data_IF_624922585611
#
_entry.id   IF_624922585611
#
_cell.length_a   1.000
_cell.length_b   1.000
_cell.length_c   1.000
_cell.angle_alpha   90.00
_cell.angle_beta   90.00
_cell.angle_gamma   90.00
#
_symmetry.space_group_name_H-M   'P 1'
#
loop_
_entity.id
_entity.type
_entity.pdbx_description
1 polymer ?
#
# COMPACT_ATOMS: atom_id res chain seq x y z
N UNK A 1 26.76 83.62 6.23
CA UNK A 1 25.99 82.29 7.17
C UNK A 1 26.75 81.30 6.11
N UNK A 2 27.28 80.76 6.94
CA UNK A 2 28.18 79.05 6.80
C UNK A 2 27.69 77.81 6.14
N UNK A 3 27.14 77.09 5.06
CA UNK A 3 27.50 75.56 5.18
C UNK A 3 28.01 75.05 3.95
N UNK A 4 28.85 74.04 4.79
CA UNK A 4 29.35 72.92 3.25
C UNK A 4 29.56 71.89 4.11
N UNK A 5 29.01 70.53 3.63
CA UNK A 5 29.25 69.22 3.42
C UNK A 5 29.66 68.29 4.52
N UNK A 6 29.91 67.15 4.55
CA UNK A 6 29.95 66.26 3.09
C UNK A 6 28.62 65.01 3.11
N UNK A 7 28.88 64.41 1.67
CA UNK A 7 29.13 63.02 1.21
C UNK A 7 29.29 61.96 1.91
N UNK A 8 28.81 61.11 1.45
CA UNK A 8 28.47 59.21 1.72
C UNK A 8 29.50 58.48 1.17
N UNK A 9 30.28 57.84 1.65
CA UNK A 9 31.58 56.70 1.36
C UNK A 9 30.75 55.21 1.86
N UNK A 10 31.16 54.34 1.27
CA UNK A 10 31.30 52.92 1.08
C UNK A 10 31.92 52.54 2.65
N UNK A 11 31.60 51.67 3.48
CA UNK A 11 32.33 50.39 3.56
C UNK A 11 31.42 49.02 4.28
N UNK A 12 31.60 48.19 4.16
CA UNK A 12 32.14 46.80 4.57
C UNK A 12 31.14 46.01 5.83
N UNK A 13 30.69 45.28 5.82
CA UNK A 13 30.65 44.09 7.15
C UNK A 13 30.64 42.47 6.66
N UNK A 14 31.65 41.94 7.12
CA UNK A 14 31.75 40.86 6.83
C UNK A 14 30.95 39.80 7.72
N UNK A 15 30.45 38.64 7.29
CA UNK A 15 29.79 37.39 8.24
C UNK A 15 30.79 35.61 8.04
N UNK A 16 30.99 35.34 9.01
CA UNK A 16 32.09 34.56 8.96
C UNK A 16 31.39 32.85 8.96
N UNK A 17 32.18 31.98 8.52
CA UNK A 17 31.94 30.64 8.14
C UNK A 17 31.60 30.38 9.07
N UNK A 18 31.00 29.13 9.40
CA UNK A 18 30.82 28.00 10.35
C UNK A 18 30.62 26.61 9.53
N UNK A 19 31.97 25.50 10.14
CA UNK A 19 31.78 24.12 9.39
C UNK A 19 30.99 23.26 9.63
N UNK A 20 30.28 22.69 9.46
CA UNK A 20 29.57 21.89 9.98
C UNK A 20 30.50 20.35 9.12
N UNK A 21 31.03 19.32 9.86
CA UNK A 21 31.59 18.14 9.35
C UNK A 21 30.38 16.95 8.79
N UNK A 22 30.54 16.71 7.70
CA UNK A 22 29.96 15.52 7.78
C UNK A 22 30.60 14.27 7.34
N UNK A 23 30.59 13.23 8.81
CA UNK A 23 30.92 12.39 8.68
C UNK A 23 30.32 11.40 7.81
N UNK A 24 31.34 10.77 6.88
CA UNK A 24 31.51 9.60 6.00
C UNK A 24 30.58 8.78 6.62
N UNK A 25 29.49 8.34 6.35
CA UNK A 25 28.99 6.93 6.06
C UNK A 25 29.67 5.81 5.28
N UNK A 26 30.71 4.92 6.02
CA UNK A 26 31.12 4.15 5.16
C UNK A 26 30.21 3.26 4.51
N UNK A 27 30.47 2.00 3.19
CA UNK A 27 29.63 1.73 2.78
C UNK A 27 29.47 0.23 3.81
N UNK A 28 28.70 -0.19 3.91
CA UNK A 28 28.28 -1.49 4.56
C UNK A 28 28.00 -2.34 3.11
N UNK A 29 29.64 -3.51 3.63
CA UNK A 29 29.63 -4.37 2.92
C UNK A 29 28.38 -5.51 2.54
N UNK A 30 28.41 -6.19 1.00
CA UNK A 30 27.33 -6.97 0.59
C UNK A 30 27.34 -8.36 1.24
N UNK A 31 26.82 -8.38 2.23
CA UNK A 31 26.26 -9.84 3.08
C UNK A 31 25.60 -10.38 1.65
N UNK A 32 25.95 -11.72 1.20
CA UNK A 32 25.83 -12.69 0.50
C UNK A 32 24.58 -13.70 1.11
N UNK A 33 23.70 -13.84 0.12
CA UNK A 33 22.33 -14.50 0.26
C UNK A 33 22.96 -16.33 0.54
N UNK A 34 22.59 -16.62 1.31
CA UNK A 34 22.90 -18.08 1.45
C UNK A 34 22.50 -18.79 0.02
N UNK A 35 23.62 -19.71 -0.66
CA UNK A 35 23.75 -20.88 -1.84
C UNK A 35 22.87 -21.79 -1.04
N UNK A 36 22.13 -22.13 -1.80
CA UNK A 36 21.71 -23.36 -1.51
C UNK A 36 22.68 -24.54 -2.70
N UNK A 37 23.79 -25.07 -1.87
CA UNK A 37 24.23 -26.05 -2.57
C UNK A 37 23.58 -27.38 -2.44
N UNK A 38 23.19 -28.48 -3.76
CA UNK A 38 22.77 -29.66 -3.51
C UNK A 38 23.69 -30.83 -3.92
N UNK A 39 23.69 -31.62 -2.28
CA UNK A 39 24.05 -32.55 -2.81
C UNK A 39 23.64 -34.16 -1.26
N UNK A 40 23.54 -35.29 -1.28
CA UNK A 40 23.08 -36.22 -0.16
C UNK A 40 22.22 -36.67 -0.58
N UNK A 41 21.44 -37.09 -0.85
CA UNK A 41 21.52 -39.03 -0.72
C UNK A 41 20.76 -40.05 -0.03
N UNK A 42 19.38 -40.38 -0.38
CA UNK A 42 19.37 -41.85 -0.50
C UNK A 42 19.54 -42.32 1.03
N UNK A 43 18.34 -42.71 1.21
CA UNK A 43 18.31 -44.44 2.11
C UNK A 43 16.70 -44.70 2.16
N UNK A 44 16.36 -45.79 1.23
CA UNK A 44 15.94 -47.11 1.76
C UNK A 44 14.48 -46.85 2.12
N UNK A 45 13.53 -47.98 1.53
CA UNK A 45 13.18 -48.77 0.92
C UNK A 45 11.75 -49.11 0.92
N UNK A 46 11.00 -49.65 0.09
CA UNK A 46 9.90 -50.08 -0.04
C UNK A 46 8.79 -50.80 -1.24
N UNK A 47 9.05 -51.48 -1.47
CA UNK A 47 8.99 -52.48 -2.52
C UNK A 47 7.14 -52.96 -2.88
N UNK A 48 7.07 -52.33 -4.16
CA UNK A 48 5.45 -53.89 -4.69
C UNK A 48 5.51 -53.26 -6.21
N UNK A 49 5.93 -54.66 -6.64
CA UNK A 49 5.22 -54.07 -8.54
C UNK A 49 4.32 -54.96 -8.86
N UNK A 50 3.86 -53.97 -10.10
CA UNK A 50 3.09 -55.00 -10.67
C UNK A 50 3.09 -54.45 -12.20
N UNK A 51 3.79 -55.42 -13.52
CA UNK A 51 3.69 -54.40 -14.63
C UNK A 51 2.60 -54.35 -15.25
N UNK A 52 2.29 -53.21 -16.76
CA UNK A 52 1.65 -53.77 -17.72
C UNK A 52 2.71 -52.47 -18.46
N UNK A 53 2.61 -53.63 -19.93
CA UNK A 53 3.48 -52.19 -21.18
C UNK A 53 2.56 -51.71 -21.66
N UNK A 54 2.98 -50.41 -22.77
CA UNK A 54 2.51 -49.98 -23.40
C UNK A 54 2.52 -49.06 -23.63
N UNK A 55 3.74 -48.27 -25.38
CA UNK A 55 4.19 -47.42 -25.97
C UNK A 55 4.14 -46.07 -25.57
N UNK A 56 5.86 -45.81 -26.24
CA UNK A 56 6.06 -44.45 -26.71
C UNK A 56 5.05 -43.83 -27.48
N UNK A 57 4.69 -42.40 -26.82
CA UNK A 57 4.15 -41.53 -27.47
C UNK A 57 4.77 -39.96 -27.30
N UNK A 58 4.65 -39.23 -27.90
CA UNK A 58 5.19 -37.94 -27.67
C UNK A 58 4.41 -37.03 -27.37
N UNK A 59 4.08 -36.78 -25.82
CA UNK A 59 2.91 -35.45 -26.06
C UNK A 59 3.97 -34.03 -25.46
N UNK A 60 3.74 -33.01 -26.21
CA UNK A 60 4.54 -32.00 -25.77
C UNK A 60 3.86 -31.41 -24.99
N UNK A 61 4.85 -30.32 -23.94
CA UNK A 61 4.39 -29.72 -22.72
C UNK A 61 3.20 -28.79 -23.71
N UNK A 62 1.73 -28.79 -23.28
CA UNK A 62 0.70 -27.97 -23.22
C UNK A 62 0.97 -26.84 -22.81
N UNK A 63 1.26 -25.76 -23.09
CA UNK A 63 1.35 -24.38 -22.56
C UNK A 63 -0.01 -23.83 -22.04
N UNK A 64 0.06 -23.80 -20.81
CA UNK A 64 -1.06 -23.46 -20.27
C UNK A 64 -1.60 -22.11 -20.91
N UNK A 65 -2.83 -21.75 -21.44
CA UNK A 65 -3.24 -20.53 -22.31
C UNK A 65 -4.37 -20.19 -21.20
N UNK A 66 -3.57 -19.48 -20.83
CA UNK A 66 -4.82 -18.35 -19.65
C UNK A 66 -5.42 -17.70 -20.91
N UNK A 67 -6.55 -17.74 -21.23
CA UNK A 67 -7.47 -17.63 -22.14
C UNK A 67 -8.04 -16.39 -21.38
N UNK A 68 -7.40 -14.63 -21.46
CA UNK A 68 -8.19 -13.62 -20.38
C UNK A 68 -8.84 -13.34 -21.70
N UNK A 69 -10.03 -13.06 -21.13
CA UNK A 69 -11.02 -12.27 -22.48
C UNK A 69 -10.78 -10.98 -22.50
N UNK A 70 -10.84 -10.78 -24.08
CA UNK A 70 -10.18 -9.14 -24.69
C UNK A 70 -11.15 -8.21 -23.90
N UNK A 71 -10.37 -7.17 -22.77
CA UNK A 71 -11.26 -6.44 -22.39
C UNK A 71 -12.18 -5.76 -23.82
N UNK A 72 -13.13 -4.78 -23.63
CA UNK A 72 -14.40 -4.23 -24.37
C UNK A 72 -13.77 -2.62 -24.60
N UNK A 73 -12.57 -2.34 -23.88
CA UNK A 73 -11.74 -1.03 -24.66
C UNK A 73 -11.34 -0.71 -25.80
N UNK A 74 -11.58 0.54 -25.74
CA UNK A 74 -11.23 1.11 -27.65
C UNK A 74 -9.39 0.62 -27.62
N UNK A 75 -8.50 0.90 -27.23
CA UNK A 75 -7.21 0.30 -27.01
C UNK A 75 -7.10 -1.57 -27.16
N UNK A 76 -7.83 -2.21 -26.88
CA UNK A 76 -8.40 -3.34 -26.94
C UNK A 76 -8.65 -3.41 -28.32
N UNK A 77 -9.82 -3.14 -29.40
CA UNK A 77 -10.20 -2.60 -30.39
C UNK A 77 -9.64 -2.12 -31.12
N UNK A 78 -8.24 -1.47 -31.10
CA UNK A 78 -7.52 -1.15 -32.53
C UNK A 78 -6.37 -1.86 -32.26
N UNK A 79 -5.89 -2.56 -30.82
CA UNK A 79 -5.11 -3.75 -31.41
C UNK A 79 -5.45 -5.23 -31.95
N UNK A 80 -6.44 -5.31 -31.73
CA UNK A 80 -6.84 -6.27 -32.35
C UNK A 80 -7.47 -6.22 -33.92
N UNK A 81 -7.56 -5.08 -34.36
CA UNK A 81 -7.64 -4.50 -35.83
C UNK A 81 -6.52 -4.81 -36.42
N UNK A 82 -5.56 -3.32 -36.19
CA UNK A 82 -3.83 -3.94 -36.18
C UNK A 82 -3.75 -5.41 -36.42
N UNK A 83 -3.56 -6.34 -35.79
CA UNK A 83 -3.30 -7.47 -35.50
C UNK A 83 -3.50 -8.57 -36.79
N UNK A 84 -4.96 -8.25 -36.66
CA UNK A 84 -6.08 -8.70 -37.76
C UNK A 84 -6.47 -8.08 -39.92
N UNK A 85 -5.65 -7.05 -39.67
CA UNK A 85 -5.56 -6.28 -40.77
C UNK A 85 -3.56 -6.93 -41.41
N UNK A 86 -3.03 -6.97 -40.41
CA UNK A 86 -1.77 -7.31 -40.54
C UNK A 86 -0.90 -6.10 -40.58
N UNK A 87 -1.75 -5.11 -40.11
CA UNK A 87 -0.57 -3.61 -39.75
C UNK A 87 0.52 -4.12 -38.91
N UNK A 88 0.21 -4.64 -38.00
CA UNK A 88 1.66 -4.83 -37.12
C UNK A 88 1.28 -6.73 -36.76
N UNK A 89 2.54 -7.11 -36.30
CA UNK A 89 2.73 -8.70 -36.37
C UNK A 89 2.40 -9.23 -35.34
N UNK A 90 3.43 -8.48 -34.04
CA UNK A 90 3.23 -8.25 -32.33
C UNK A 90 2.87 -7.07 -31.96
N UNK A 91 1.91 -7.11 -30.77
CA UNK A 91 1.60 -5.95 -29.63
C UNK A 91 3.10 -5.70 -28.98
N UNK A 92 3.39 -4.52 -29.47
CA UNK A 92 4.93 -4.41 -28.65
C UNK A 92 4.21 -3.02 -27.75
N UNK A 93 3.97 -2.82 -26.05
CA UNK A 93 3.78 -1.62 -25.62
C UNK A 93 5.38 -1.32 -24.82
N UNK A 94 5.12 -0.02 -23.98
CA UNK A 94 6.05 0.39 -23.31
C UNK A 94 5.23 1.31 -21.92
N UNK A 95 5.62 0.77 -21.01
CA UNK A 95 5.60 2.06 -20.07
C UNK A 95 6.66 3.08 -19.37
N UNK A 96 6.72 3.66 -19.95
CA UNK A 96 8.13 5.13 -19.84
C UNK A 96 7.74 5.99 -18.71
N UNK A 97 8.51 5.69 -17.77
CA UNK A 97 8.42 6.55 -16.80
C UNK A 97 9.84 7.36 -16.51
N UNK A 98 9.59 8.62 -15.77
CA UNK A 98 10.38 9.02 -16.08
C UNK A 98 11.60 9.21 -14.67
N UNK A 99 12.58 8.51 -14.40
CA UNK A 99 12.95 8.44 -13.38
C UNK A 99 13.73 9.45 -12.30
N UNK A 100 12.63 9.88 -12.08
CA UNK A 100 12.74 11.83 -11.34
C UNK A 100 11.76 11.84 -10.29
N UNK A 101 10.99 10.57 -9.79
CA UNK A 101 9.71 10.72 -8.74
C UNK A 101 9.73 8.99 -8.51
N UNK A 102 8.28 9.33 -7.39
CA UNK A 102 8.12 7.88 -7.21
C UNK A 102 6.72 6.91 -7.55
N UNK A 103 6.71 6.60 -8.21
CA UNK A 103 5.14 5.66 -8.98
C UNK A 103 4.48 5.76 -7.57
N UNK A 104 2.99 6.20 -8.18
CA UNK A 104 2.49 6.21 -7.15
C UNK A 104 1.12 5.68 -8.01
N UNK A 105 -0.23 5.82 -7.17
CA UNK A 105 -1.80 5.11 -8.00
C UNK A 105 -1.79 5.51 -9.14
N UNK A 106 -1.83 6.41 -9.97
CA UNK A 106 -2.05 7.03 -11.02
C UNK A 106 -1.33 6.40 -12.29
N UNK A 107 0.04 6.13 -11.81
CA UNK A 107 0.92 5.48 -12.61
C UNK A 107 0.22 3.53 -12.85
N UNK A 108 -0.23 3.40 -11.95
CA UNK A 108 -0.35 1.60 -11.40
C UNK A 108 -1.56 1.45 -13.30
N UNK A 109 -2.34 2.53 -13.26
CA UNK A 109 -3.14 2.54 -14.58
C UNK A 109 -2.32 2.28 -15.75
N UNK A 110 -1.55 3.19 -15.92
CA UNK A 110 -1.08 2.97 -16.91
C UNK A 110 -0.14 1.71 -17.07
N UNK A 111 0.66 1.00 -15.83
CA UNK A 111 1.18 -0.22 -15.94
C UNK A 111 0.44 -1.17 -15.70
N UNK A 112 -1.09 -1.41 -15.78
CA UNK A 112 -2.16 -2.41 -15.80
C UNK A 112 -2.52 -2.14 -17.18
N UNK A 113 -2.47 -1.29 -17.87
CA UNK A 113 -2.99 -0.84 -19.41
C UNK A 113 -1.63 -1.88 -20.16
N UNK A 114 -0.56 -0.81 -20.27
CA UNK A 114 0.23 -1.29 -20.82
C UNK A 114 1.13 -2.79 -20.66
N UNK A 115 1.31 -3.36 -19.85
CA UNK A 115 1.82 -4.84 -19.60
C UNK A 115 0.17 -5.69 -19.44
N UNK A 116 -0.72 -5.06 -19.41
CA UNK A 116 -1.93 -6.03 -19.45
C UNK A 116 -2.17 -6.53 -20.73
N UNK A 117 -2.04 -5.49 -21.40
CA UNK A 117 -2.26 -5.76 -22.34
C UNK A 117 -1.65 -6.32 -23.82
N UNK A 118 -0.35 -6.23 -23.43
CA UNK A 118 0.54 -6.92 -23.94
C UNK A 118 0.33 -8.69 -23.77
N UNK A 119 0.10 -8.35 -21.88
CA UNK A 119 -0.11 -10.23 -21.90
C UNK A 119 -1.43 -10.62 -22.29
N UNK A 120 -2.27 -9.80 -22.89
CA UNK A 120 -3.98 -10.38 -23.38
C UNK A 120 -3.63 -10.86 -25.02
N UNK A 121 -2.62 -10.17 -25.38
CA UNK A 121 -2.22 -10.57 -26.97
C UNK A 121 -1.30 -10.71 -27.02
N UNK A 122 -0.50 -11.86 -26.41
CA UNK A 122 0.88 -12.53 -26.53
C UNK A 122 1.57 -11.57 -26.61
N UNK A 123 1.96 -10.52 -26.52
CA UNK A 123 2.66 -9.49 -27.00
C UNK A 123 3.94 -8.98 -26.19
N UNK A 124 4.43 -8.11 -26.24
CA UNK A 124 5.43 -7.27 -25.26
C UNK A 124 5.76 -6.04 -24.81
N UNK A 125 6.27 -6.39 -23.68
CA UNK A 125 5.90 -4.31 -23.24
C UNK A 125 7.44 -4.67 -22.28
N UNK A 126 7.80 -3.07 -22.85
CA UNK A 126 8.91 -2.65 -22.59
C UNK A 126 8.93 -2.07 -21.42
N UNK A 127 9.47 -1.56 -20.11
CA UNK A 127 9.92 -0.77 -19.09
C UNK A 127 11.31 -0.10 -19.71
N UNK A 128 11.16 1.38 -19.59
CA UNK A 128 11.83 1.97 -20.38
C UNK A 128 11.82 3.08 -19.69
N UNK A 129 12.91 4.01 -18.79
CA UNK A 129 13.70 4.92 -18.39
C UNK A 129 13.50 5.95 -19.10
N UNK A 130 12.67 6.67 -19.32
CA UNK A 130 12.75 8.21 -20.12
C UNK A 130 13.56 9.02 -19.73
N UNK A 131 14.83 8.65 -19.66
CA UNK A 131 15.86 9.26 -19.38
C UNK A 131 16.58 9.99 -20.27
N UNK A 132 16.04 10.79 -20.74
CA UNK A 132 16.52 11.60 -22.30
C UNK A 132 17.85 12.00 -22.58
N UNK A 133 18.50 11.27 -23.33
CA UNK A 133 19.53 11.94 -23.60
C UNK A 133 20.36 12.27 -25.02
N UNK A 134 20.43 13.17 -25.88
CA UNK A 134 20.53 12.84 -27.06
C UNK A 134 21.70 12.34 -27.82
N UNK A 135 22.00 11.53 -28.81
CA UNK A 135 22.93 11.14 -29.61
C UNK A 135 22.82 11.58 -31.14
N UNK A 136 22.40 12.84 -31.20
CA UNK A 136 22.63 13.03 -32.61
C UNK A 136 22.37 14.83 -31.90
N UNK A 137 23.84 15.93 -32.62
CA UNK A 137 23.76 16.72 -32.12
C UNK A 137 24.38 18.00 -33.25
N UNK A 138 24.26 19.12 -33.64
CA UNK A 138 25.13 20.20 -33.84
C UNK A 138 26.53 20.56 -32.87
N UNK A 139 27.98 19.66 -33.10
CA UNK A 139 28.99 19.95 -32.55
C UNK A 139 28.90 21.54 -31.54
N UNK A 140 28.61 22.70 -32.15
CA UNK A 140 28.96 23.95 -30.93
C UNK A 140 28.31 23.37 -29.59
N UNK A 141 26.80 23.19 -29.69
CA UNK A 141 25.80 22.82 -28.51
C UNK A 141 26.50 21.88 -27.45
N UNK A 142 27.25 20.71 -28.17
CA UNK A 142 27.60 19.82 -27.28
C UNK A 142 28.70 20.28 -26.65
N UNK A 143 30.25 20.81 -27.50
CA UNK A 143 31.16 21.55 -26.88
C UNK A 143 31.17 22.47 -25.43
N UNK A 144 30.05 22.75 -24.95
CA UNK A 144 29.70 24.09 -24.25
C UNK A 144 30.08 25.15 -24.08
N UNK A 145 29.97 25.46 -25.37
CA UNK A 145 30.26 26.74 -26.49
C UNK A 145 29.20 28.30 -25.58
N UNK A 146 28.26 27.46 -25.50
CA UNK A 146 26.86 28.26 -24.95
C UNK A 146 26.30 27.83 -23.66
N UNK A 147 26.00 29.11 -23.23
CA UNK A 147 25.50 29.09 -21.48
C UNK A 147 23.88 28.39 -21.19
N UNK A 148 23.84 28.06 -20.63
CA UNK A 148 22.47 27.18 -19.78
C UNK A 148 21.50 28.40 -20.47
N UNK A 149 20.29 28.14 -21.09
CA UNK A 149 19.35 28.99 -21.52
C UNK A 149 19.88 30.05 -22.74
N UNK A 150 21.06 30.12 -23.23
CA UNK A 150 21.33 30.99 -24.31
C UNK A 150 20.64 31.08 -25.45
N UNK A 151 20.85 29.35 -26.06
CA UNK A 151 20.02 29.01 -27.12
C UNK A 151 19.27 27.99 -26.79
N UNK A 152 18.50 27.29 -27.87
CA UNK A 152 17.90 26.28 -28.03
C UNK A 152 17.51 25.45 -29.07
N UNK A 153 17.58 24.47 -29.61
CA UNK A 153 17.29 23.80 -31.14
C UNK A 153 15.98 23.53 -30.65
N UNK A 154 15.70 23.94 -32.45
CA UNK A 154 13.99 23.58 -32.42
C UNK A 154 13.94 22.77 -33.66
N UNK A 155 12.96 22.39 -34.00
CA UNK A 155 12.34 21.76 -35.23
C UNK A 155 11.42 22.82 -36.23
N UNK A 156 12.09 22.67 -37.48
CA UNK A 156 12.01 23.69 -38.62
C UNK A 156 10.26 22.82 -39.15
N UNK A 157 9.66 23.86 -38.79
CA UNK A 157 7.92 22.90 -38.99
C UNK A 157 7.06 24.42 -40.04
N UNK A 158 6.55 24.79 -38.84
CA UNK A 158 5.64 26.18 -39.37
C UNK A 158 5.36 26.80 -38.36
N UNK A 159 5.80 27.70 -38.05
CA UNK A 159 5.53 29.02 -36.96
C UNK A 159 4.20 29.53 -37.02
N UNK A 160 3.44 29.44 -38.14
CA UNK A 160 2.07 30.25 -38.39
C UNK A 160 1.08 28.61 -38.10
N UNK A 161 1.24 27.46 -37.65
CA UNK A 161 0.65 26.61 -37.72
C UNK A 161 -0.46 26.31 -36.72
N UNK A 162 -1.62 26.38 -37.01
CA UNK A 162 -2.90 26.27 -35.78
C UNK A 162 -2.40 25.80 -34.39
N UNK A 163 -2.19 24.20 -34.59
CA UNK A 163 -1.26 23.88 -33.59
C UNK A 163 -0.28 24.05 -32.74
N UNK A 164 -0.17 25.04 -31.62
CA UNK A 164 1.22 25.67 -31.37
C UNK A 164 1.86 24.74 -31.06
N UNK A 165 2.05 23.44 -30.59
CA UNK A 165 2.91 22.50 -30.39
C UNK A 165 4.28 22.43 -32.12
N UNK A 166 3.12 22.57 -32.83
CA UNK A 166 4.19 22.28 -34.30
C UNK A 166 4.60 23.42 -34.91
N UNK A 167 4.53 24.35 -34.08
CA UNK A 167 5.38 26.08 -34.15
C UNK A 167 6.49 25.64 -34.29
N UNK A 168 7.17 25.18 -34.72
CA UNK A 168 8.84 24.65 -34.73
C UNK A 168 9.16 24.58 -32.99
N UNK A 169 8.80 23.54 -32.52
CA UNK A 169 9.17 23.09 -31.49
C UNK A 169 10.71 22.96 -31.05
N UNK A 170 10.65 22.79 -29.91
CA UNK A 170 12.10 23.12 -29.17
C UNK A 170 12.34 21.72 -29.10
N UNK A 171 13.50 21.10 -29.24
CA UNK A 171 14.06 20.04 -29.45
C UNK A 171 14.81 19.60 -28.33
N UNK A 172 16.14 20.57 -28.28
CA UNK A 172 16.77 20.56 -26.99
C UNK A 172 16.87 21.76 -26.18
N UNK A 173 17.73 21.82 -25.00
CA UNK A 173 17.82 22.82 -24.12
C UNK A 173 19.16 22.51 -23.15
N UNK A 174 19.60 23.87 -23.40
CA UNK A 174 21.32 23.72 -22.28
C UNK A 174 21.06 23.54 -21.18
N UNK A 175 21.52 22.78 -20.37
CA UNK A 175 20.96 22.53 -19.50
C UNK A 175 22.31 21.75 -18.48
N UNK A 176 23.78 22.49 -18.13
CA UNK A 176 24.96 21.95 -17.56
C UNK A 176 24.33 21.33 -15.90
N UNK A 177 23.80 20.00 -16.04
CA UNK A 177 23.81 19.15 -14.86
C UNK A 177 24.13 18.03 -15.39
N UNK A 178 24.62 17.38 -14.54
CA UNK A 178 25.65 15.65 -14.14
C UNK A 178 24.03 14.99 -14.75
N UNK A 179 24.13 14.28 -15.40
CA UNK A 179 22.95 13.17 -15.86
C UNK A 179 23.41 12.03 -14.84
N UNK A 180 22.75 11.58 -13.68
CA UNK A 180 22.81 10.05 -13.03
C UNK A 180 23.43 9.00 -14.07
N UNK A 181 23.35 8.66 -15.06
CA UNK A 181 23.40 7.53 -16.01
C UNK A 181 25.04 7.93 -16.76
N UNK A 182 25.03 8.85 -17.07
CA UNK A 182 25.94 9.50 -18.00
C UNK A 182 26.84 10.33 -18.10
N UNK A 183 26.46 10.97 -16.52
CA UNK A 183 27.43 11.84 -16.25
C UNK A 183 27.71 13.57 -16.54
N UNK A 184 29.13 13.97 -16.86
CA UNK A 184 28.77 15.31 -17.93
C UNK A 184 28.67 15.25 -19.20
N UNK A 185 28.37 13.77 -19.51
CA UNK A 185 29.19 13.46 -21.48
C UNK A 185 28.02 14.53 -22.01
N UNK A 186 26.95 15.00 -21.71
CA UNK A 186 25.64 15.75 -21.90
C UNK A 186 25.64 16.85 -21.55
N UNK A 187 25.21 18.09 -22.18
CA UNK A 187 24.68 19.06 -21.12
C UNK A 187 23.25 19.50 -22.00
N UNK A 188 22.52 18.74 -22.67
CA UNK A 188 21.05 19.03 -23.35
C UNK A 188 20.14 17.95 -22.96
N UNK A 189 19.09 18.79 -22.34
CA UNK A 189 18.13 17.99 -21.88
C UNK A 189 16.89 18.93 -22.28
N UNK A 190 15.36 17.68 -22.11
CA UNK A 190 14.26 17.61 -22.52
C UNK A 190 13.55 17.79 -20.76
N UNK A 191 12.82 18.25 -20.78
CA UNK A 191 12.20 18.80 -19.85
C UNK A 191 11.09 18.26 -19.11
N UNK A 192 11.43 17.80 -17.76
CA UNK A 192 11.09 16.59 -16.67
C UNK A 192 10.00 17.56 -15.54
N UNK A 193 9.21 16.93 -15.39
CA UNK A 193 7.70 17.08 -14.32
C UNK A 193 7.67 16.63 -13.33
N UNK A 194 7.92 17.23 -12.12
CA UNK A 194 7.87 16.61 -10.62
C UNK A 194 6.69 16.83 -10.10
N UNK A 195 5.59 15.97 -9.65
CA UNK A 195 4.53 16.07 -8.00
C UNK A 195 4.87 16.91 -7.78
N UNK A 196 4.97 18.43 -7.59
CA UNK A 196 5.88 19.70 -6.87
C UNK A 196 4.09 19.60 -5.37
N UNK A 197 3.44 18.87 -5.69
CA UNK A 197 2.40 18.82 -4.28
C UNK A 197 2.93 17.90 -3.02
N UNK A 198 3.07 16.52 -3.64
CA UNK A 198 3.68 15.22 -2.87
C UNK A 198 5.06 15.68 -2.09
N UNK A 199 6.28 16.66 -3.00
CA UNK A 199 7.24 16.87 -2.28
C UNK A 199 6.93 17.89 -1.16
N UNK A 200 6.25 18.97 -1.09
CA UNK A 200 6.21 20.00 -0.12
C UNK A 200 5.33 18.87 1.05
N UNK A 201 4.55 18.31 1.21
CA UNK A 201 4.26 17.16 2.21
C UNK A 201 5.56 16.21 2.72
N UNK A 202 6.20 16.10 2.01
CA UNK A 202 7.68 15.48 2.63
C UNK A 202 8.69 16.65 3.35
N UNK A 203 8.84 17.17 2.65
CA UNK A 203 9.60 18.63 3.09
C UNK A 203 9.06 19.18 4.30
N UNK A 204 7.94 19.94 4.08
CA UNK A 204 6.65 20.19 5.59
C UNK A 204 6.94 19.30 6.48
N UNK A 205 7.60 18.09 6.46
CA UNK A 205 7.33 17.23 7.30
C UNK A 205 5.92 16.87 8.13
N UNK A 206 4.95 16.98 7.05
CA UNK A 206 3.61 16.60 7.47
C UNK A 206 3.36 14.79 7.27
N UNK A 207 4.31 14.51 6.22
CA UNK A 207 4.80 13.09 6.31
C UNK A 207 5.83 12.50 6.58
N UNK A 208 6.22 11.22 7.30
CA UNK A 208 7.58 10.65 7.85
C UNK A 208 8.16 10.66 6.50
N UNK A 209 7.94 10.34 5.19
CA UNK A 209 8.61 10.30 3.96
C UNK A 209 7.86 9.78 2.73
N UNK A 210 8.78 9.22 1.74
CA UNK A 210 7.48 8.61 0.37
C UNK A 210 7.01 7.58 1.15
N UNK A 211 6.98 6.76 1.35
CA UNK A 211 6.55 5.57 2.11
C UNK A 211 5.58 5.67 3.32
N UNK A 212 5.09 6.89 3.50
CA UNK A 212 4.65 7.33 4.74
C UNK A 212 2.65 6.51 4.03
N UNK A 213 2.19 5.86 5.05
CA UNK A 213 0.93 4.83 4.57
C UNK A 213 0.28 6.11 3.86
N UNK A 214 0.01 7.38 4.34
CA UNK A 214 -0.72 8.50 4.17
C UNK A 214 -0.68 8.64 2.41
N UNK A 215 0.45 8.42 2.18
CA UNK A 215 0.46 8.96 0.58
C UNK A 215 0.13 7.67 -0.63
N UNK A 216 -0.40 8.81 -1.70
CA UNK A 216 -0.50 7.64 -2.97
C UNK A 216 0.53 7.40 -3.47
N UNK A 217 1.62 6.91 -3.09
CA UNK A 217 3.13 6.13 -3.84
C UNK A 217 2.61 4.71 -3.94
N UNK A 218 3.04 3.49 -4.73
CA UNK A 218 3.06 2.61 -4.79
C UNK A 218 4.26 1.99 -3.51
N UNK A 219 4.72 2.44 -2.84
CA UNK A 219 5.77 1.93 -1.60
C UNK A 219 4.79 2.42 -0.45
N UNK A 220 4.25 3.87 -0.73
CA UNK A 220 3.15 4.18 0.48
C UNK A 220 2.02 2.76 0.87
N UNK A 221 1.40 2.41 -0.31
CA UNK A 221 0.32 1.55 -0.73
C UNK A 221 0.55 0.05 -0.12
N UNK A 222 1.83 -0.19 -0.67
CA UNK A 222 2.88 -1.65 -0.33
C UNK A 222 2.85 -1.24 1.16
N UNK A 223 3.05 -0.51 1.72
CA UNK A 223 3.67 -0.51 3.55
C UNK A 223 1.97 -0.42 4.51
N UNK A 224 1.16 0.34 4.09
CA UNK A 224 -0.15 0.42 4.37
C UNK A 224 -0.73 -0.66 4.20
N UNK A 225 0.00 -2.53 3.72
CA UNK A 225 -0.96 -3.20 3.40
C UNK A 225 -2.00 -2.99 2.28
N UNK A 226 -1.84 -2.50 1.30
CA UNK A 226 -3.03 -2.76 0.18
C UNK A 226 -2.25 -3.34 -1.04
N UNK A 227 -3.40 -4.73 -1.12
CA UNK A 227 -3.05 -5.55 -1.93
C UNK A 227 -2.38 -5.33 -3.35
N UNK A 228 -1.61 -5.66 -4.26
CA UNK A 228 -1.84 -5.13 -5.38
C UNK A 228 -2.62 -6.10 -6.59
N UNK A 229 -3.48 -7.02 -6.18
CA UNK A 229 -4.84 -7.82 -6.44
C UNK A 229 -5.86 -6.64 -6.38
N UNK A 230 -5.43 -6.01 -5.73
CA UNK A 230 -6.77 -4.62 -5.33
C UNK A 230 -6.49 -3.34 -6.03
N UNK A 231 -5.30 -3.19 -6.08
CA UNK A 231 -5.14 -2.04 -7.37
C UNK A 231 -5.36 -2.14 -9.00
N UNK A 232 -4.83 -3.55 -9.12
CA UNK A 232 -5.24 -3.75 -10.25
C UNK A 232 -6.84 -4.21 -10.49
N UNK A 233 -7.81 -4.25 -9.59
CA UNK A 233 -9.04 -4.86 -9.65
C UNK A 233 -9.59 -3.10 -9.98
N UNK A 234 -8.82 -2.03 -9.12
CA UNK A 234 -9.65 -0.90 -9.36
C UNK A 234 -9.15 -0.14 -10.26
N UNK A 235 -7.76 -0.37 -11.11
CA UNK A 235 -7.78 -0.25 -12.56
C UNK A 235 -8.33 -0.80 -13.22
N UNK A 236 -9.05 -1.88 -13.63
CA UNK A 236 -10.20 -3.03 -14.12
C UNK A 236 -10.82 -1.98 -14.11
N UNK A 237 -11.78 -2.26 -12.83
CA UNK A 237 -12.89 -1.25 -12.75
C UNK A 237 -13.53 0.25 -12.64
N UNK A 238 -12.10 1.05 -13.26
CA UNK A 238 -11.60 2.76 -13.82
C UNK A 238 -11.67 2.42 -15.04
N UNK A 239 -11.91 1.58 -15.86
CA UNK A 239 -11.50 1.22 -17.45
C UNK A 239 -10.34 1.90 -17.93
N UNK A 240 -10.98 2.15 -19.49
CA UNK A 240 -9.90 2.97 -20.40
C UNK A 240 -10.70 3.68 -20.65
N UNK A 241 -10.69 5.17 -21.07
CA UNK A 241 -11.74 6.19 -22.06
C UNK A 241 -10.85 7.34 -21.78
N UNK A 242 -11.38 7.36 -22.93
CA UNK A 242 -10.54 9.04 -23.95
C UNK A 242 -11.34 10.45 -23.55
N UNK A 243 -11.97 9.95 -22.49
CA UNK A 243 -12.72 11.18 -21.49
C UNK A 243 -12.22 11.14 -20.33
N UNK A 244 -11.51 12.67 -19.62
CA UNK A 244 -11.18 12.58 -18.56
C UNK A 244 -12.33 12.40 -17.21
N UNK A 245 -12.34 11.64 -16.30
CA UNK A 245 -13.32 11.92 -15.08
C UNK A 245 -12.61 11.43 -14.03
N UNK A 246 -13.26 12.21 -13.34
CA UNK A 246 -12.52 12.06 -11.88
C UNK A 246 -12.97 11.06 -11.05
N UNK A 247 -12.37 9.97 -10.58
CA UNK A 247 -12.38 8.85 -9.60
C UNK A 247 -12.38 9.23 -8.09
N UNK A 248 -13.75 8.76 -7.80
CA UNK A 248 -13.84 8.61 -6.37
C UNK A 248 -13.40 7.84 -5.39
N UNK A 249 -12.52 8.32 -4.22
CA UNK A 249 -11.73 7.36 -3.59
C UNK A 249 -12.15 6.37 -3.16
N UNK A 250 -13.33 6.46 -2.34
CA UNK A 250 -14.31 5.15 -2.47
C UNK A 250 -14.53 3.97 -2.99
N UNK A 251 -14.55 4.10 -4.33
CA UNK A 251 -14.06 2.89 -5.16
C UNK A 251 -12.72 2.03 -4.92
N UNK A 252 -11.73 3.18 -4.69
CA UNK A 252 -10.62 2.20 -4.30
C UNK A 252 -10.24 1.64 -2.88
N UNK A 253 -11.11 2.10 -2.10
CA UNK A 253 -11.18 1.68 -0.86
C UNK A 253 -12.01 0.76 -1.05
N UNK A 254 -13.02 0.23 -1.84
CA UNK A 254 -14.05 -1.10 -1.70
C UNK A 254 -13.45 -1.90 -2.47
N UNK A 255 -12.43 -1.66 -3.28
CA UNK A 255 -11.81 -2.91 -3.66
C UNK A 255 -11.02 -3.13 -2.96
N UNK A 256 -10.33 -2.28 -1.86
CA UNK A 256 -9.36 -3.08 -0.66
C UNK A 256 -10.43 -3.64 0.31
N UNK A 257 -10.93 -3.55 0.32
CA UNK A 257 -12.22 -4.31 1.22
C UNK A 257 -12.74 -5.33 1.19
N UNK A 258 -13.47 -5.40 0.11
CA UNK A 258 -13.81 -6.90 -0.56
C UNK A 258 -12.31 -7.51 -0.84
N UNK A 259 -10.83 -7.60 -1.32
CA UNK A 259 -10.18 -8.40 -1.13
C UNK A 259 -10.01 -8.58 -0.24
N UNK A 260 -9.70 -8.07 0.69
CA UNK A 260 -9.64 -8.19 2.27
C UNK A 260 -10.54 -9.36 3.11
N UNK A 261 -11.98 -8.82 2.78
CA UNK A 261 -12.72 -9.11 3.13
C UNK A 261 -13.03 -11.00 2.60
N UNK A 262 -12.50 -11.04 1.82
CA UNK A 262 -12.96 -12.58 1.27
C UNK A 262 -11.64 -13.32 1.81
N UNK A 263 -10.03 -12.57 2.06
CA UNK A 263 -9.08 -13.51 2.00
C UNK A 263 -8.74 -13.31 3.40
N UNK A 264 -8.36 -12.24 4.40
CA UNK A 264 -7.62 -11.65 5.53
C UNK A 264 -8.89 -12.73 6.90
N UNK A 265 -8.15 -13.71 7.63
CA UNK A 265 -8.67 -14.14 8.42
C UNK A 265 -9.29 -13.05 9.98
N UNK A 266 -10.06 -13.38 10.32
CA UNK A 266 -10.77 -12.39 11.36
C UNK A 266 -9.87 -12.52 13.27
N UNK A 267 -9.77 -11.44 13.63
CA UNK A 267 -8.83 -11.34 14.89
C UNK A 267 -9.30 -10.68 15.59
N UNK A 268 -9.00 -10.57 16.73
CA UNK A 268 -9.30 -9.61 17.46
C UNK A 268 -8.40 -8.47 17.83
N UNK A 269 -8.53 -7.49 18.30
CA UNK A 269 -6.94 -6.54 18.40
C UNK A 269 -7.52 -5.58 19.37
N UNK A 270 -7.49 -5.22 20.58
CA UNK A 270 -7.95 -4.40 21.56
C UNK A 270 -7.13 -2.74 21.08
N UNK A 271 -7.93 -2.09 20.94
CA UNK A 271 -7.07 -0.42 20.93
C UNK A 271 -6.46 0.04 22.50
N UNK A 272 -7.71 0.05 22.67
CA UNK A 272 -7.77 0.38 24.37
C UNK A 272 -7.97 -0.47 25.25
N UNK A 273 -6.76 -0.86 25.65
CA UNK A 273 -7.25 -2.05 27.03
C UNK A 273 -8.47 -1.66 28.49
N UNK A 274 -9.40 -1.83 28.41
CA UNK A 274 -9.98 -1.97 29.53
C UNK A 274 -10.21 -3.14 30.15
N UNK A 275 -9.60 -3.25 31.44
CA UNK A 275 -9.64 -4.70 32.29
C UNK A 275 -11.12 -5.22 32.41
N UNK A 276 -10.97 -6.63 32.43
CA UNK A 276 -12.64 -6.72 33.00
C UNK A 276 -11.84 -8.21 33.84
N UNK A 277 -12.53 -8.29 35.09
CA UNK A 277 -12.63 -9.20 36.13
C UNK A 277 -13.74 -9.80 36.30
N UNK A 278 -13.62 -11.55 35.97
CA UNK A 278 -14.63 -12.54 36.38
C UNK A 278 -14.61 -12.87 37.50
N UNK A 279 -15.99 -12.50 38.17
CA UNK A 279 -15.85 -13.18 39.63
C UNK A 279 -16.04 -14.20 39.94
N UNK A 280 -17.12 -14.98 38.93
CA UNK A 280 -18.08 -16.08 39.48
C UNK A 280 -17.01 -17.15 38.31
N UNK A 281 -15.98 -16.89 37.61
CA UNK A 281 -14.81 -17.54 36.77
C UNK A 281 -14.35 -18.50 37.81
N UNK A 282 -14.31 -19.54 38.06
CA UNK A 282 -13.36 -20.07 38.44
C UNK A 282 -12.47 -21.09 37.57
N UNK A 283 -10.77 -20.58 37.65
CA UNK A 283 -9.96 -21.35 37.36
C UNK A 283 -9.64 -22.80 37.62
N UNK A 284 -9.75 -23.74 37.19
CA UNK A 284 -9.16 -25.16 37.64
C UNK A 284 -7.54 -24.97 37.48
N UNK A 285 -7.16 -25.40 38.61
CA UNK A 285 -5.36 -25.80 38.45
C UNK A 285 -4.62 -26.24 37.62
N UNK A 286 -4.07 -26.19 36.30
CA UNK A 286 -3.55 -26.86 35.23
C UNK A 286 -4.76 -27.18 34.08
N UNK A 287 -6.22 -26.74 34.36
CA UNK A 287 -6.71 -26.51 32.87
C UNK A 287 -7.18 -25.80 32.95
N UNK A 288 -7.04 -24.95 31.23
CA UNK A 288 -7.21 -23.93 30.46
C UNK A 288 -8.76 -24.21 29.54
N UNK A 289 -9.79 -23.25 29.78
CA UNK A 289 -10.69 -23.25 29.00
C UNK A 289 -10.32 -23.11 27.61
N UNK A 290 -10.42 -23.60 26.45
CA UNK A 290 -10.30 -23.56 25.45
C UNK A 290 -11.25 -23.23 24.65
N UNK A 291 -11.58 -22.18 23.94
CA UNK A 291 -12.91 -21.95 23.24
C UNK A 291 -12.29 -22.19 21.54
N UNK A 292 -13.12 -22.51 20.64
CA UNK A 292 -12.81 -22.31 19.33
C UNK A 292 -13.33 -21.15 18.44
N UNK A 293 -12.60 -20.68 17.68
CA UNK A 293 -13.09 -19.12 17.47
C UNK A 293 -12.68 -19.43 15.95
N UNK A 294 -14.24 -19.18 15.12
CA UNK A 294 -14.00 -19.34 13.43
C UNK A 294 -13.25 -18.20 13.41
N UNK A 295 -12.33 -18.77 12.39
CA UNK A 295 -11.16 -17.99 11.37
C UNK A 295 -11.88 -16.54 10.09
N UNK A 296 -13.18 -16.72 10.13
CA UNK A 296 -14.40 -16.12 9.56
C UNK A 296 -15.65 -17.18 9.61
N UNK A 297 -16.44 -15.87 9.72
CA UNK A 297 -18.10 -16.63 10.53
C UNK A 297 -18.68 -17.17 8.67
N UNK A 298 -18.43 -16.42 7.77
CA UNK A 298 -19.04 -16.63 6.63
C UNK A 298 -18.53 -17.70 6.08
N UNK A 299 -17.12 -18.66 6.16
CA UNK A 299 -16.19 -19.39 5.31
C UNK A 299 -15.61 -20.49 6.67
N UNK A 300 -17.06 -21.40 6.94
CA UNK A 300 -16.69 -22.81 8.29
C UNK A 300 -14.88 -23.64 7.50
N UNK A 301 -14.76 -23.12 5.77
CA UNK A 301 -13.64 -24.00 5.44
C UNK A 301 -12.29 -23.32 6.13
N UNK A 302 -12.68 -22.26 6.48
CA UNK A 302 -11.03 -21.18 6.91
C UNK A 302 -10.71 -21.88 8.35
N UNK A 303 -11.64 -22.26 8.76
CA UNK A 303 -11.36 -23.20 10.05
C UNK A 303 -11.32 -22.30 11.56
N UNK A 304 -10.85 -23.02 12.45
CA UNK A 304 -11.12 -22.68 13.79
C UNK A 304 -9.47 -21.76 14.12
N UNK A 305 -9.45 -21.32 14.68
CA UNK A 305 -8.30 -20.97 15.78
C UNK A 305 -8.87 -21.05 17.63
N UNK A 306 -8.13 -21.34 18.44
CA UNK A 306 -8.24 -21.88 20.14
C UNK A 306 -7.85 -20.18 20.38
N UNK A 307 -8.43 -19.93 21.30
CA UNK A 307 -8.39 -18.80 22.45
C UNK A 307 -8.53 -18.97 23.71
N UNK A 308 -7.96 -19.11 24.36
CA UNK A 308 -7.95 -19.48 25.97
C UNK A 308 -8.65 -18.60 26.45
N UNK A 309 -9.92 -19.07 27.60
CA UNK A 309 -10.89 -18.17 28.17
C UNK A 309 -10.13 -18.01 29.59
N UNK A 310 -10.10 -16.68 30.43
CA UNK A 310 -9.74 -16.95 31.36
C UNK A 310 -10.21 -15.96 32.29
N UNK A 311 -9.67 -15.99 33.62
CA UNK A 311 -11.05 -14.49 34.99
C UNK A 311 -10.98 -13.31 34.24
N UNK A 312 -9.71 -12.72 33.61
CA UNK A 312 -8.92 -11.55 33.06
C UNK A 312 -8.98 -11.38 31.98
N UNK A 313 -9.69 -10.12 31.51
CA UNK A 313 -10.00 -10.18 29.68
C UNK A 313 -9.61 -8.91 29.68
N UNK A 314 -9.47 -8.88 28.53
CA UNK A 314 -9.70 -6.95 27.93
C UNK A 314 -10.70 -6.54 26.54
N UNK A 315 -11.19 -5.80 27.19
CA UNK A 315 -12.17 -5.39 25.93
C UNK A 315 -11.74 -3.96 25.70
N UNK A 316 -12.21 -3.24 24.78
CA UNK A 316 -12.02 -2.03 24.01
C UNK A 316 -12.67 -1.03 25.24
N UNK A 317 -12.04 -0.23 25.34
CA UNK A 317 -12.71 0.98 26.25
C UNK A 317 -14.03 1.66 25.71
N UNK A 318 -13.99 1.75 24.62
CA UNK A 318 -14.74 2.19 23.69
C UNK A 318 -16.16 1.56 23.89
N UNK A 319 -16.35 -0.07 24.31
CA UNK A 319 -17.38 -0.99 24.81
C UNK A 319 -18.06 -0.66 25.86
N UNK A 320 -17.27 0.18 26.74
CA UNK A 320 -18.06 0.49 28.10
C UNK A 320 -18.51 2.08 27.95
N UNK A 321 -19.88 2.29 29.06
CA UNK A 321 -19.71 3.17 29.22
C UNK A 321 -20.87 3.13 30.44
N UNK A 322 -20.70 4.29 31.53
CA UNK A 322 -21.46 4.56 32.99
C UNK A 322 -22.82 4.96 32.27
N UNK A 323 -22.94 5.67 31.58
CA UNK A 323 -24.30 6.80 31.53
C UNK A 323 -24.50 6.54 29.83
N UNK A 324 -25.00 5.41 29.64
CA UNK A 324 -24.57 4.93 27.90
C UNK A 324 -26.40 5.70 27.33
N UNK A 325 -25.70 6.39 26.36
CA UNK A 325 -26.97 6.71 25.28
C UNK A 325 -28.22 5.79 25.03
N UNK A 326 -29.56 6.38 24.26
CA UNK A 326 -30.65 5.11 24.18
C UNK A 326 -30.06 3.80 23.18
N UNK A 327 -29.10 4.08 22.23
CA UNK A 327 -28.63 3.74 21.15
C UNK A 327 -27.40 2.73 21.34
N UNK A 328 -26.97 3.05 22.79
CA UNK A 328 -26.00 1.86 23.25
C UNK A 328 -26.26 0.77 23.74
N UNK A 329 -25.39 -0.20 22.91
CA UNK A 329 -26.07 -1.62 22.91
C UNK A 329 -24.90 -2.73 23.78
N UNK A 330 -23.91 -2.02 24.07
CA UNK A 330 -22.41 -2.56 24.66
C UNK A 330 -22.77 -2.55 26.09
N UNK A 331 -21.55 -3.03 26.66
CA UNK A 331 -21.33 -2.99 28.07
C UNK A 331 -21.90 -1.80 28.93
N UNK A 332 -22.76 -1.48 29.90
CA UNK A 332 -22.98 -0.50 31.52
C UNK A 332 -23.09 -1.11 32.24
N UNK A 333 -23.18 -0.56 33.42
CA UNK A 333 -23.52 -1.26 34.58
C UNK A 333 -24.60 -1.80 34.76
N UNK A 334 -24.79 -2.95 35.57
CA UNK A 334 -26.12 -3.96 35.35
C UNK A 334 -26.57 -4.51 33.48
N UNK A 335 -25.89 -4.20 33.11
CA UNK A 335 -26.32 -4.62 31.26
C UNK A 335 -25.20 -5.58 31.47
N UNK A 336 -25.87 -6.90 30.32
CA UNK A 336 -25.15 -7.31 30.19
C UNK A 336 -25.05 -7.61 28.22
N UNK A 337 -23.69 -8.13 28.13
CA UNK A 337 -23.08 -8.20 26.84
C UNK A 337 -22.25 -8.87 26.45
N UNK A 338 -22.61 -9.99 25.22
CA UNK A 338 -21.96 -11.11 24.38
C UNK A 338 -20.44 -10.71 24.26
N UNK A 339 -19.94 -11.62 24.56
CA UNK A 339 -18.26 -12.09 24.19
C UNK A 339 -18.53 -12.51 22.99
N UNK A 340 -17.51 -12.31 22.13
CA UNK A 340 -17.59 -13.10 20.48
C UNK A 340 -17.03 -14.06 20.43
N UNK A 341 -18.20 -15.29 20.23
CA UNK A 341 -16.99 -16.63 19.97
C UNK A 341 -17.74 -17.00 21.23
N UNK A 342 -18.05 -16.43 22.83
CA UNK A 342 -17.58 -17.45 24.20
C UNK A 342 -19.04 -17.24 24.75
N UNK A 343 -18.77 -15.94 25.97
CA UNK A 343 -20.27 -16.29 26.98
C UNK A 343 -21.02 -15.04 26.78
N UNK A 344 -21.94 -14.54 27.55
CA UNK A 344 -22.41 -13.13 28.16
C UNK A 344 -21.76 -13.09 29.07
N UNK A 345 -21.20 -11.81 29.62
CA UNK A 345 -21.10 -11.02 30.57
C UNK A 345 -21.77 -10.00 31.09
N UNK A 346 -22.06 -9.61 33.04
CA UNK A 346 -23.05 -8.65 32.85
C UNK A 346 -21.82 -7.64 34.18
N UNK A 347 -21.63 -6.58 33.87
CA UNK A 347 -21.43 -5.38 34.72
C UNK A 347 -22.30 -5.21 35.96
N UNK A 348 -21.16 -5.67 37.16
CA UNK A 348 -21.83 -5.44 38.33
C UNK A 348 -21.08 -4.31 39.10
N UNK A 349 -19.89 -4.29 38.92
CA UNK A 349 -19.44 -2.95 39.50
C UNK A 349 -18.12 -2.48 38.82
N UNK A 350 -17.62 -1.20 38.39
CA UNK A 350 -16.71 -0.23 37.77
C UNK A 350 -15.56 0.19 39.38
N UNK A 351 -14.16 -0.44 38.88
CA UNK A 351 -13.30 0.20 39.51
C UNK A 351 -12.71 1.49 39.29
N UNK A 352 -12.08 2.53 39.67
CA UNK A 352 -12.20 3.96 39.48
C UNK A 352 -10.45 3.87 40.25
N UNK A 353 -9.78 4.73 39.82
CA UNK A 353 -8.72 5.40 40.61
C UNK A 353 -8.65 6.70 40.90
N UNK A 354 -8.44 7.28 42.09
CA UNK A 354 -8.06 8.49 42.97
C UNK A 354 -8.99 10.15 41.79
N UNK A 355 -8.57 9.80 40.60
CA UNK A 355 -8.35 10.53 39.63
C UNK A 355 -10.01 10.41 39.07
N UNK A 356 -11.29 9.64 39.33
CA UNK A 356 -12.14 8.78 38.97
C UNK A 356 -12.05 8.03 37.07
N UNK A 357 -10.34 7.46 36.99
CA UNK A 357 -10.65 7.23 35.41
C UNK A 357 -10.67 5.97 35.45
N UNK A 358 -11.48 4.71 34.77
CA UNK A 358 -12.17 3.71 35.42
C UNK A 358 -10.66 2.70 34.63
N UNK A 359 -10.05 1.94 35.72
CA UNK A 359 -9.01 0.93 35.56
C UNK A 359 -9.16 -0.56 35.63
N UNK A 360 -10.60 -1.11 36.43
CA UNK A 360 -10.84 -2.42 36.02
C UNK A 360 -12.84 -2.10 36.05
N UNK A 361 -13.30 -3.41 35.30
CA UNK A 361 -14.60 -3.76 35.70
C UNK A 361 -14.78 -4.93 36.09
N UNK A 362 -15.46 -4.90 37.29
CA UNK A 362 -16.31 -6.37 37.88
C UNK A 362 -17.51 -6.98 37.17
N UNK A 363 -17.13 -8.29 36.76
CA UNK A 363 -18.22 -8.42 36.14
C UNK A 363 -18.59 -10.38 36.71
N UNK A 364 -19.74 -10.47 36.01
CA UNK A 364 -20.16 -11.83 36.55
C UNK A 364 -20.38 -12.29 34.92
N UNK A 365 -19.92 -13.80 34.64
CA UNK A 365 -20.40 -14.53 33.47
C UNK A 365 -21.26 -15.66 34.12
N UNK A 366 -22.28 -15.66 32.68
CA UNK A 366 -23.28 -16.86 32.41
C UNK A 366 -22.49 -18.40 31.87
N UNK A 367 -22.64 -18.98 32.41
CA UNK A 367 -21.74 -20.16 32.09
C UNK A 367 -22.98 -21.35 31.04
N UNK A 368 -23.71 -21.00 30.66
CA UNK A 368 -24.99 -21.38 29.53
C UNK A 368 -25.03 -20.97 28.65
N UNK A 369 -24.37 -19.51 28.50
CA UNK A 369 -24.73 -18.93 27.06
C UNK A 369 -23.40 -19.07 26.18
N UNK A 370 -22.49 -19.63 26.45
CA UNK A 370 -21.70 -20.79 25.15
C UNK A 370 -22.12 -20.54 24.04
N UNK A 371 -21.57 -19.46 22.80
CA UNK A 371 -21.61 -19.61 21.69
C UNK A 371 -23.32 -19.47 21.13
N UNK A 372 -24.23 -18.98 21.96
CA UNK A 372 -25.66 -18.60 22.23
C UNK A 372 -26.13 -17.58 21.34
N UNK A 373 -26.88 -17.34 20.78
CA UNK A 373 -27.26 -15.88 20.30
C UNK A 373 -29.06 -15.88 21.15
N UNK A 374 -29.17 -16.35 22.00
CA UNK A 374 -30.46 -15.88 22.68
C UNK A 374 -29.83 -17.40 24.21
N UNK A 375 -30.42 -16.66 25.42
CA UNK A 375 -30.25 -17.84 26.59
C UNK A 375 -30.89 -18.53 26.86
N UNK A 376 -31.28 -19.77 27.59
CA UNK A 376 -31.93 -20.51 27.39
C UNK A 376 -33.00 -20.20 28.23
N UNK A 377 -33.10 -19.46 29.32
CA UNK A 377 -34.25 -18.56 30.05
C UNK A 377 -34.60 -17.62 29.15
N UNK A 378 -34.67 -17.52 27.84
CA UNK A 378 -35.04 -16.69 27.05
C UNK A 378 -35.32 -14.97 27.08
N UNK A 379 -33.65 -14.48 27.73
CA UNK A 379 -32.59 -13.19 27.61
C UNK A 379 -32.26 -13.41 26.28
N UNK A 380 -32.24 -11.92 26.01
CA UNK A 380 -31.51 -11.22 24.95
C UNK A 380 -30.47 -10.01 25.04
N UNK A 381 -29.43 -10.28 24.53
CA UNK A 381 -28.60 -9.25 24.25
C UNK A 381 -28.47 -8.82 22.86
N UNK A 382 -28.38 -7.46 23.08
CA UNK A 382 -28.26 -6.46 21.93
C UNK A 382 -27.27 -6.49 20.78
N UNK A 383 -25.90 -6.37 22.14
CA UNK A 383 -24.79 -5.95 21.62
C UNK A 383 -23.74 -7.24 21.79
N UNK A 384 -22.76 -7.19 20.69
CA UNK A 384 -21.57 -8.26 20.94
C UNK A 384 -20.40 -7.78 20.75
N UNK A 385 -19.21 -7.95 21.63
CA UNK A 385 -18.05 -7.24 21.57
C UNK A 385 -17.35 -8.26 21.71
N UNK A 386 -15.33 -7.84 21.09
CA UNK A 386 -14.56 -8.14 21.13
C UNK A 386 -13.46 -8.17 22.46
N UNK A 387 -12.81 -9.30 22.51
CA UNK A 387 -12.31 -9.76 24.04
C UNK A 387 -10.98 -10.05 23.73
N UNK A 388 -9.39 -10.02 24.48
CA UNK A 388 -8.65 -10.97 24.70
C UNK A 388 -8.27 -11.63 26.11
N UNK A 389 -7.72 -12.93 26.21
CA UNK A 389 -6.98 -13.30 27.39
C UNK A 389 -6.07 -12.03 27.81
N UNK A 390 -6.53 -11.62 29.48
CA UNK A 390 -5.41 -10.86 29.76
C UNK A 390 -4.06 -11.41 29.58
N UNK A 391 -3.99 -12.23 29.69
CA UNK A 391 -2.33 -13.27 30.17
C UNK A 391 -2.08 -13.66 29.15
N UNK A 392 -2.84 -13.67 28.04
CA UNK A 392 -2.20 -14.26 26.43
C UNK A 392 -2.09 -13.31 25.34
N UNK A 393 -2.80 -11.93 25.99
CA UNK A 393 -2.87 -10.62 24.81
C UNK A 393 -1.04 -9.86 24.76
N UNK A 394 -0.51 -10.25 23.07
CA UNK A 394 0.29 -9.90 22.88
C UNK A 394 0.41 -8.50 22.68
N UNK A 395 1.50 -7.23 23.51
CA UNK A 395 1.32 -6.25 23.64
C UNK A 395 1.64 -5.49 21.82
N UNK A 396 0.77 -4.58 21.56
CA UNK A 396 0.93 -4.41 19.90
C UNK A 396 0.84 -2.50 19.61
N UNK A 397 1.25 -2.47 18.69
CA UNK A 397 0.71 -1.07 18.64
C UNK A 397 -0.01 -0.81 17.06
N UNK A 398 -0.90 -0.19 17.12
CA UNK A 398 -1.81 0.35 15.79
C UNK A 398 -1.92 1.03 15.53
N UNK A 399 -1.60 1.37 14.06
CA UNK A 399 -1.38 2.53 13.09
C UNK A 399 -2.80 2.86 12.14
N UNK A 400 -3.35 3.82 13.06
CA UNK A 400 -4.51 4.24 12.20
C UNK A 400 -4.48 5.16 11.25
N UNK A 401 -4.55 4.56 10.12
CA UNK A 401 -4.09 5.94 8.88
C UNK A 401 -5.54 6.09 8.03
N UNK A 402 -5.45 7.24 8.06
CA UNK A 402 -6.42 8.29 7.39
C UNK A 402 -6.29 9.04 6.59
N UNK A 403 -7.35 9.56 5.36
CA UNK A 403 -6.61 10.30 4.27
C UNK A 403 -6.41 11.98 4.96
N UNK A 404 -5.06 11.93 4.33
CA UNK A 404 -4.39 13.34 4.72
C UNK A 404 -5.26 14.60 4.05
N UNK A 405 -6.17 14.31 3.15
CA UNK A 405 -6.81 15.30 2.85
C UNK A 405 -8.23 15.37 3.18
N UNK A 406 -9.02 15.91 4.08
CA UNK A 406 -10.27 16.30 4.06
C UNK A 406 -11.11 17.33 3.60
N UNK A 407 -12.24 16.70 2.84
CA UNK A 407 -12.70 17.47 1.25
C UNK A 407 -13.20 18.98 2.26
#
# INVERSE_FOLDING_TARGET
MTNKTPEAASAAATAATAASSAAAATPVADGAAPSCDPSIESSNHGVCESGVSGSLGVSGVSGESIEGTIPSNFLAQIMQNDLATGKCKEIVTRFPPEPNGFLHLGHAKSICINFGLAKIFNGKCHMRFDDTNPTKEETRMRDGVYEEGQCVLRAKIDMAHKNVIMRDPIMYRILKKEHPRTGSDFLLYIDSCMDVKLLSLVEEKIVDGWDDPRLPTLSALRRRGVPAAAIKEFCDRVGVARRNSVIQLELFERCIREYVDERAPRRFAIKEPLLIKLINYKEEEGKEEILNIPNDPKKPEAGCRQLAFTKELYIDAEDFMENPPKNFYRLSPGKEVRLRSAYWIKCEQVEKDANGKITALICTYDPQTLNCSSAPDGRKVKGTIHWLPAKYAVPGSILSVQSIFQK
#
